data_IF_694642740436
#
_entry.id   IF_694642740436
#
_cell.length_a   1.000
_cell.length_b   1.000
_cell.length_c   1.000
_cell.angle_alpha   90.00
_cell.angle_beta   90.00
_cell.angle_gamma   90.00
#
_symmetry.space_group_name_H-M   'P 1'
#
loop_
_entity.id
_entity.type
_entity.pdbx_description
1 polymer ?
#
# COMPACT_ATOMS: atom_id res chain seq x y z
N UNK A 1 36.27 36.42 38.60
CA UNK A 1 36.11 36.42 36.92
C UNK A 1 35.66 34.95 36.66
N UNK A 2 34.79 34.46 36.88
CA UNK A 2 34.08 33.21 36.15
C UNK A 2 33.31 33.16 34.91
N UNK A 3 33.09 33.65 33.92
CA UNK A 3 32.32 33.63 32.87
C UNK A 3 31.83 32.21 33.13
N UNK A 4 30.40 32.12 32.84
CA UNK A 4 29.62 31.44 32.99
C UNK A 4 29.03 31.10 31.59
N UNK A 5 29.67 30.69 30.37
CA UNK A 5 29.35 30.46 29.27
C UNK A 5 27.29 29.86 29.37
N UNK A 6 26.75 30.99 29.38
CA UNK A 6 25.30 30.56 29.17
C UNK A 6 25.11 29.67 27.86
N UNK A 7 25.23 28.93 28.02
CA UNK A 7 24.37 27.63 26.76
C UNK A 7 23.06 28.26 26.86
N UNK A 8 22.84 29.65 26.03
CA UNK A 8 21.77 29.80 25.29
C UNK A 8 20.83 28.78 24.76
N UNK A 9 20.03 28.19 25.44
CA UNK A 9 18.99 27.05 24.78
C UNK A 9 18.46 27.68 23.78
N UNK A 10 18.73 27.26 22.55
CA UNK A 10 18.05 27.91 21.37
C UNK A 10 16.75 27.35 21.13
N UNK A 11 15.88 28.44 21.04
CA UNK A 11 14.66 28.52 20.95
C UNK A 11 14.05 27.17 19.73
N UNK A 12 13.74 26.37 19.76
CA UNK A 12 12.65 25.63 18.98
C UNK A 12 12.09 26.42 17.55
N UNK A 13 11.60 27.65 17.99
CA UNK A 13 11.28 28.47 17.30
C UNK A 13 12.18 29.19 16.38
N UNK A 14 13.63 29.05 16.78
CA UNK A 14 15.39 29.75 15.81
C UNK A 14 15.37 28.72 14.90
N UNK A 15 14.29 27.16 14.71
CA UNK A 15 14.87 26.89 13.27
C UNK A 15 14.12 26.92 12.34
N UNK A 16 14.70 26.40 11.05
CA UNK A 16 14.26 26.88 10.11
C UNK A 16 13.08 26.05 9.60
N UNK A 17 11.83 26.56 8.73
CA UNK A 17 11.10 25.80 8.44
C UNK A 17 11.30 24.07 8.16
N UNK A 18 12.29 24.26 7.37
CA UNK A 18 12.66 22.71 6.57
C UNK A 18 12.85 21.53 7.72
N UNK A 19 14.13 22.51 8.63
CA UNK A 19 14.36 21.57 9.77
C UNK A 19 13.40 21.03 10.85
N UNK A 20 12.42 21.77 11.10
CA UNK A 20 10.68 21.81 11.88
C UNK A 20 9.99 20.66 11.00
N UNK A 21 9.83 20.83 9.51
CA UNK A 21 9.56 19.90 8.42
C UNK A 21 9.57 18.68 8.54
N UNK A 22 11.19 18.46 8.96
CA UNK A 22 11.85 17.22 8.59
C UNK A 22 11.75 16.35 10.28
N UNK A 23 11.89 16.97 11.17
CA UNK A 23 11.41 16.54 12.58
C UNK A 23 10.16 16.22 12.63
N UNK A 24 9.11 17.13 12.03
CA UNK A 24 7.96 16.71 11.99
C UNK A 24 7.36 15.29 11.16
N UNK A 25 8.59 15.04 10.12
CA UNK A 25 8.28 13.58 9.28
C UNK A 25 8.21 12.53 9.78
N UNK A 26 9.18 12.52 11.11
CA UNK A 26 9.02 11.10 12.03
C UNK A 26 7.97 10.85 12.83
N UNK A 27 7.37 12.16 13.33
CA UNK A 27 6.14 11.94 13.84
C UNK A 27 4.80 11.29 13.53
N UNK A 28 3.98 10.39 14.46
CA UNK A 28 2.52 10.41 13.79
C UNK A 28 2.01 11.32 13.90
N UNK A 29 0.77 11.59 12.76
CA UNK A 29 0.06 12.70 12.52
C UNK A 29 -0.38 13.34 13.54
N UNK A 30 -1.20 12.26 14.89
CA UNK A 30 -1.67 12.66 16.47
C UNK A 30 -1.05 13.51 16.55
N UNK A 31 1.12 13.13 17.02
CA UNK A 31 1.48 14.26 17.63
C UNK A 31 2.30 15.59 16.41
N UNK A 32 2.10 15.42 15.67
CA UNK A 32 2.04 16.51 14.40
C UNK A 32 1.07 17.25 14.87
N UNK A 33 -0.17 17.19 14.97
CA UNK A 33 -1.14 18.10 15.04
C UNK A 33 -1.19 18.77 16.54
N UNK A 34 -0.51 17.90 17.39
CA UNK A 34 -0.54 18.40 19.01
C UNK A 34 0.47 19.60 18.86
N UNK A 35 1.48 19.64 17.81
CA UNK A 35 2.44 20.57 17.95
C UNK A 35 1.83 22.05 17.25
N UNK A 36 0.57 21.91 17.17
CA UNK A 36 0.15 22.91 16.66
C UNK A 36 -0.04 23.87 17.92
N UNK A 37 -0.13 23.74 19.11
CA UNK A 37 -0.33 24.53 20.12
C UNK A 37 1.14 25.55 20.44
N UNK A 38 2.16 25.00 19.95
CA UNK A 38 3.05 25.19 20.54
C UNK A 38 3.48 26.91 20.01
N UNK A 39 3.78 27.36 18.71
CA UNK A 39 3.30 28.64 18.49
C UNK A 39 2.29 28.78 17.50
N UNK A 40 2.24 30.06 16.46
CA UNK A 40 1.23 30.41 15.12
C UNK A 40 1.91 29.53 14.06
N UNK A 41 3.08 29.85 14.35
CA UNK A 41 4.21 28.93 13.35
C UNK A 41 3.85 27.42 13.08
N UNK A 42 3.73 26.84 14.20
CA UNK A 42 3.89 25.20 13.97
C UNK A 42 2.73 24.63 13.75
N UNK A 43 1.17 25.55 13.79
CA UNK A 43 0.43 25.35 13.62
C UNK A 43 0.08 25.50 11.76
N UNK A 44 0.66 26.50 11.43
CA UNK A 44 0.65 26.21 10.35
C UNK A 44 1.62 25.16 9.08
N UNK A 45 2.53 25.45 9.51
CA UNK A 45 3.97 24.37 9.11
C UNK A 45 3.38 23.11 8.86
N UNK A 46 3.03 22.64 9.71
CA UNK A 46 2.66 20.63 9.53
C UNK A 46 1.89 20.59 8.21
N UNK A 47 0.84 21.70 7.87
CA UNK A 47 -0.23 21.68 7.07
C UNK A 47 0.97 21.11 5.65
N UNK A 48 2.20 22.20 5.26
CA UNK A 48 3.20 21.70 4.28
C UNK A 48 4.09 20.29 4.52
N UNK A 49 3.48 19.03 5.55
CA UNK A 49 3.82 17.94 5.78
C UNK A 49 3.69 17.42 4.45
N UNK A 50 4.94 16.13 3.74
CA UNK A 50 4.72 16.09 2.80
C UNK A 50 4.37 14.35 2.84
N UNK A 51 4.79 14.01 4.27
CA UNK A 51 4.63 12.46 4.47
C UNK A 51 3.51 12.26 5.91
N UNK A 52 3.16 11.36 5.65
CA UNK A 52 1.41 11.91 6.86
C UNK A 52 1.34 10.08 7.08
N UNK A 53 1.84 9.59 8.44
CA UNK A 53 1.64 8.36 8.77
C UNK A 53 0.21 8.54 10.01
N UNK A 54 -0.53 7.44 9.54
CA UNK A 54 -1.46 7.41 10.28
C UNK A 54 -1.93 6.26 10.88
N UNK A 55 -1.92 6.00 12.24
CA UNK A 55 -2.30 4.89 12.62
C UNK A 55 -3.33 4.95 13.58
N UNK A 56 -4.60 4.36 13.56
CA UNK A 56 -5.57 4.12 14.55
C UNK A 56 -5.00 3.48 15.89
N UNK A 57 -4.17 2.75 16.59
CA UNK A 57 -3.69 2.62 17.34
C UNK A 57 -2.98 4.03 18.62
N UNK A 58 -2.61 4.90 18.06
CA UNK A 58 -2.21 6.04 18.81
C UNK A 58 -2.90 6.82 19.51
N UNK A 59 -4.71 6.38 18.37
CA UNK A 59 -5.75 6.94 19.80
C UNK A 59 -6.47 6.34 20.54
N UNK A 60 -6.95 6.77 21.17
CA UNK A 60 -7.60 6.06 22.57
C UNK A 60 -9.13 5.47 21.80
N UNK A 61 -9.30 6.60 21.01
CA UNK A 61 -10.92 6.08 20.34
C UNK A 61 -10.60 5.93 18.64
N UNK A 62 -11.64 5.73 18.22
CA UNK A 62 -11.59 5.61 16.66
C UNK A 62 -12.41 6.60 16.21
N UNK A 63 -13.31 6.99 17.23
CA UNK A 63 -13.95 8.71 16.59
C UNK A 63 -13.16 9.75 16.92
N UNK A 64 -11.93 9.96 17.43
CA UNK A 64 -10.63 10.73 17.64
C UNK A 64 -9.80 10.84 16.31
N UNK A 65 -9.68 9.04 16.00
CA UNK A 65 -8.64 9.51 15.13
C UNK A 65 -9.70 9.85 13.90
N UNK A 66 -11.04 9.28 13.41
CA UNK A 66 -11.91 9.75 12.73
C UNK A 66 -12.00 11.78 12.14
N UNK A 67 -12.12 12.02 13.62
CA UNK A 67 -12.04 14.07 13.70
C UNK A 67 -10.59 14.06 13.27
N UNK A 68 -9.72 14.05 14.00
CA UNK A 68 -8.16 13.89 13.25
C UNK A 68 -7.65 13.62 11.53
N UNK A 69 -8.20 13.04 11.44
CA UNK A 69 -8.66 12.50 9.63
C UNK A 69 -9.48 13.73 9.16
N UNK A 70 -9.95 14.05 9.24
CA UNK A 70 -11.58 14.84 8.87
C UNK A 70 -10.78 16.18 8.51
N UNK A 71 -9.88 16.73 9.80
CA UNK A 71 -8.90 17.92 9.72
C UNK A 71 -8.28 17.99 9.43
N UNK A 72 -7.33 16.63 9.31
CA UNK A 72 -6.09 16.84 8.54
C UNK A 72 -6.50 16.98 6.58
N UNK A 73 -7.41 16.00 6.37
CA UNK A 73 -8.33 16.41 5.24
C UNK A 73 -8.83 18.45 4.66
N UNK A 74 -9.31 18.34 5.82
CA UNK A 74 -9.96 20.29 5.92
C UNK A 74 -9.24 21.23 5.96
N UNK A 75 -8.13 21.01 6.67
CA UNK A 75 -6.96 21.75 6.49
C UNK A 75 -5.84 21.89 5.75
N UNK A 76 -6.04 20.83 4.86
CA UNK A 76 -5.04 20.73 3.69
C UNK A 76 -6.29 21.05 2.46
N UNK A 77 -7.22 20.75 2.45
CA UNK A 77 -7.95 20.90 1.63
C UNK A 77 -8.57 21.95 0.01
N UNK A 78 -7.86 22.83 0.73
CA UNK A 78 -8.21 24.14 0.02
C UNK A 78 -6.54 24.76 -0.62
N UNK A 79 -5.46 24.53 -0.07
CA UNK A 79 -4.32 24.65 0.14
C UNK A 79 -3.89 23.81 -1.07
N UNK A 80 -2.29 23.96 -1.56
CA UNK A 80 -0.86 23.47 -2.57
C UNK A 80 -0.48 22.95 -1.32
N UNK A 81 -0.81 21.97 -0.65
CA UNK A 81 -0.02 21.10 -0.03
C UNK A 81 0.52 19.64 -0.26
N UNK A 82 1.10 19.77 -1.38
CA UNK A 82 1.66 18.84 -2.29
C UNK A 82 1.60 17.44 -1.32
N UNK A 83 1.51 16.09 -1.58
CA UNK A 83 1.45 14.82 -0.69
C UNK A 83 1.93 13.87 -1.39
N UNK A 84 3.06 13.39 -0.98
CA UNK A 84 4.71 12.63 -0.67
C UNK A 84 4.41 11.14 -0.97
N UNK A 85 4.19 10.69 0.74
CA UNK A 85 4.28 9.54 1.07
C UNK A 85 2.51 9.47 2.11
N UNK A 86 1.64 8.95 2.17
CA UNK A 86 0.96 8.19 2.77
C UNK A 86 0.86 6.81 3.72
N UNK A 87 1.14 6.77 5.05
CA UNK A 87 0.71 5.38 5.50
C UNK A 87 -0.38 5.41 6.30
N UNK A 88 -1.27 4.27 6.15
CA UNK A 88 -2.45 4.22 6.95
C UNK A 88 -2.49 2.91 7.47
N UNK A 89 -2.87 3.15 8.64
CA UNK A 89 -2.91 1.81 9.78
C UNK A 89 -4.06 1.87 10.36
N UNK A 90 -4.83 0.99 10.46
CA UNK A 90 -5.91 0.62 10.68
C UNK A 90 -6.21 -0.66 11.71
N UNK A 91 -6.59 -0.33 12.95
CA UNK A 91 -6.76 -1.73 13.99
C UNK A 91 -7.93 -1.91 14.14
N UNK A 92 -8.98 -1.15 14.41
CA UNK A 92 -10.42 -1.39 14.48
C UNK A 92 -11.80 -0.79 12.98
N UNK A 93 -12.83 -0.55 13.97
CA UNK A 93 -13.77 -0.20 13.14
C UNK A 93 -13.52 1.15 12.31
N UNK A 94 -13.70 1.85 11.05
CA UNK A 94 -13.35 3.29 10.35
C UNK A 94 -14.64 3.80 9.81
N UNK A 95 -14.59 4.93 9.62
CA UNK A 95 -15.66 5.07 8.59
C UNK A 95 -15.39 5.39 7.31
N UNK A 96 -15.56 4.72 6.29
CA UNK A 96 -15.92 4.32 4.92
C UNK A 96 -15.39 5.88 4.30
N UNK A 97 -16.39 6.57 4.29
CA UNK A 97 -16.09 7.73 3.82
C UNK A 97 -15.57 8.92 4.23
N UNK A 98 -14.63 9.10 5.19
CA UNK A 98 -13.04 9.36 5.65
C UNK A 98 -12.18 8.81 5.12
N UNK A 99 -12.08 7.40 4.98
CA UNK A 99 -11.04 6.89 4.30
C UNK A 99 -11.03 7.33 2.77
N UNK A 100 -12.18 7.14 1.99
CA UNK A 100 -12.33 7.38 0.93
C UNK A 100 -12.03 9.16 0.59
N UNK A 101 -12.47 10.17 1.34
CA UNK A 101 -12.21 11.42 1.41
C UNK A 101 -10.98 11.37 1.57
N UNK A 102 -9.49 10.93 2.77
CA UNK A 102 -8.50 11.24 3.14
C UNK A 102 -7.57 10.63 1.51
N UNK A 103 -8.29 9.26 0.99
CA UNK A 103 -7.43 8.95 -0.66
C UNK A 103 -7.45 9.76 -1.11
N UNK A 104 -8.64 9.95 -1.89
CA UNK A 104 -8.94 11.36 -2.92
C UNK A 104 -8.19 12.43 -2.51
N UNK A 105 -8.06 12.80 -1.54
CA UNK A 105 -7.20 14.21 -1.13
C UNK A 105 -5.75 13.90 -1.55
N UNK A 106 -5.61 12.78 -0.97
CA UNK A 106 -4.21 12.29 -1.10
C UNK A 106 -4.27 12.22 -2.74
N UNK A 107 -4.47 11.36 -4.10
CA UNK A 107 -4.80 11.19 -5.05
C UNK A 107 -4.51 12.77 -5.78
N UNK A 108 -5.55 13.75 -5.36
CA UNK A 108 -5.55 15.03 -6.50
C UNK A 108 -4.04 15.57 -5.67
N UNK A 109 -3.46 15.65 -4.50
CA UNK A 109 -1.98 16.12 -4.52
C UNK A 109 -1.09 15.28 -4.65
N UNK A 110 -1.36 14.53 -5.70
CA UNK A 110 0.20 14.16 -6.30
C UNK A 110 1.06 12.75 -5.72
N UNK A 111 0.18 12.08 -4.87
CA UNK A 111 1.10 11.45 -4.02
C UNK A 111 1.35 10.00 -4.59
N UNK A 112 2.78 9.81 -4.60
CA UNK A 112 3.81 9.27 -4.76
C UNK A 112 3.99 7.84 -3.77
N UNK A 113 3.52 7.57 -2.92
CA UNK A 113 3.97 6.04 -1.82
C UNK A 113 2.23 6.19 -1.09
N UNK A 114 2.12 5.01 -1.55
CA UNK A 114 0.81 5.03 -0.22
C UNK A 114 0.89 3.09 0.04
N UNK A 115 0.89 3.30 1.42
CA UNK A 115 0.85 1.78 2.47
C UNK A 115 -0.25 2.41 2.83
N UNK A 116 -1.02 0.88 2.87
CA UNK A 116 -2.51 0.38 3.47
C UNK A 116 -2.08 -0.66 4.28
N UNK A 117 -2.83 -0.46 5.90
CA UNK A 117 -2.20 -1.86 6.53
C UNK A 117 -3.94 -2.07 7.39
N UNK A 118 -4.81 -3.00 6.80
CA UNK A 118 -5.89 -3.02 7.39
C UNK A 118 -6.63 -4.38 7.65
N UNK A 119 -7.52 -4.20 8.75
CA UNK A 119 -7.81 -5.29 9.51
C UNK A 119 -8.99 -6.04 8.93
N UNK A 120 -9.80 -5.54 7.57
CA UNK A 120 -10.59 -6.07 7.44
C UNK A 120 -10.94 -5.16 5.61
N UNK A 121 -11.49 -5.33 4.47
CA UNK A 121 -11.80 -4.64 3.47
C UNK A 121 -12.69 -3.22 3.97
N UNK A 122 -11.97 -2.49 3.69
CA UNK A 122 -12.05 -1.13 3.23
C UNK A 122 -12.86 -0.67 1.86
N UNK A 123 -12.84 -1.34 1.23
CA UNK A 123 -13.57 -0.80 -0.40
C UNK A 123 -12.77 0.16 -0.55
N UNK A 124 -11.17 -0.45 -1.35
CA UNK A 124 -10.31 0.90 -1.83
C UNK A 124 -11.03 1.39 -2.97
N UNK A 125 -10.94 3.31 -3.12
CA UNK A 125 -11.09 3.80 -3.79
C UNK A 125 -10.64 3.25 -5.13
N UNK A 126 -11.36 3.83 -6.31
CA UNK A 126 -10.88 3.43 -7.58
C UNK A 126 -9.72 4.41 -7.66
N UNK A 127 -9.83 5.87 -7.26
CA UNK A 127 -8.76 6.37 -7.65
C UNK A 127 -6.99 6.08 -7.07
N UNK A 128 -7.03 5.37 -6.30
CA UNK A 128 -5.74 4.56 -5.96
C UNK A 128 -5.21 3.87 -7.18
N UNK A 129 -5.72 3.17 -8.29
CA UNK A 129 -5.59 2.35 -9.42
C UNK A 129 -5.91 3.06 -11.25
N UNK A 130 -5.56 4.52 -10.86
CA UNK A 130 -5.67 5.75 -12.05
C UNK A 130 -4.63 7.00 -11.62
N UNK A 131 -4.56 6.46 -10.17
CA UNK A 131 -3.36 7.51 -10.32
C UNK A 131 -2.07 7.28 -11.09
N UNK A 132 -1.65 8.54 -11.38
CA UNK A 132 -0.39 8.32 -12.33
C UNK A 132 0.97 9.23 -11.66
N UNK A 133 0.78 9.41 -10.31
CA UNK A 133 1.59 9.92 -9.91
C UNK A 133 2.50 8.93 -8.51
N UNK A 134 1.04 7.93 -8.66
CA UNK A 134 2.21 7.07 -8.31
C UNK A 134 3.59 5.88 -7.84
N UNK A 135 4.29 5.89 -7.70
CA UNK A 135 5.10 5.07 -7.92
C UNK A 135 5.50 3.56 -6.96
N UNK A 136 5.11 3.74 -5.27
CA UNK A 136 5.34 2.64 -4.73
C UNK A 136 3.85 2.38 -4.13
N UNK A 137 3.53 1.07 -3.75
CA UNK A 137 2.08 0.89 -3.33
C UNK A 137 2.34 -0.17 -2.73
N UNK A 138 2.30 -0.65 -0.98
CA UNK A 138 1.81 -1.53 -0.53
C UNK A 138 0.97 -1.56 0.16
N UNK A 139 -0.14 -2.86 -0.26
CA UNK A 139 -1.81 -2.97 0.76
C UNK A 139 -1.76 -4.38 1.47
N UNK A 140 -1.50 -4.08 2.54
CA UNK A 140 -1.61 -5.27 3.46
C UNK A 140 -3.33 -5.34 4.14
N UNK A 141 -3.66 -6.71 4.31
CA UNK A 141 -5.18 -6.59 4.64
C UNK A 141 -5.19 -8.11 6.08
N UNK A 142 -5.76 -8.53 6.45
CA UNK A 142 -6.38 -9.27 7.65
C UNK A 142 -6.44 -10.78 6.93
N UNK A 143 -5.54 -11.41 7.29
CA UNK A 143 -6.12 -12.83 6.95
C UNK A 143 -7.36 -13.54 7.51
N UNK A 144 -7.73 -12.93 8.71
CA UNK A 144 -8.74 -13.55 9.24
C UNK A 144 -10.35 -13.50 8.29
N UNK A 145 -11.05 -12.74 7.25
CA UNK A 145 -12.28 -12.33 6.91
C UNK A 145 -11.73 -13.13 5.73
N UNK A 146 -11.67 -13.90 4.94
CA UNK A 146 -11.62 -14.03 3.30
C UNK A 146 -12.85 -13.13 2.49
N UNK A 147 -13.92 -13.40 3.24
CA UNK A 147 -15.38 -12.87 2.12
C UNK A 147 -15.36 -11.59 2.05
N UNK A 148 -14.83 -10.82 3.04
CA UNK A 148 -14.38 -9.18 3.41
C UNK A 148 -12.90 -8.79 3.09
N UNK A 149 -12.13 -9.28 2.26
CA UNK A 149 -11.34 -8.94 1.83
C UNK A 149 -11.34 -8.05 0.76
N UNK A 150 -10.25 -7.15 0.71
CA UNK A 150 -9.96 -5.69 -0.08
C UNK A 150 -9.71 -6.60 -1.47
N UNK A 151 -10.30 -6.05 -2.72
CA UNK A 151 -10.15 -6.43 -4.25
C UNK A 151 -9.53 -5.44 -4.71
N UNK A 152 -8.58 -5.94 -5.40
CA UNK A 152 -8.03 -5.28 -6.73
C UNK A 152 -9.20 -5.32 -8.36
N UNK A 153 -9.34 -4.14 -8.64
CA UNK A 153 -9.83 -4.35 -10.18
C UNK A 153 -9.13 -5.17 -11.48
N UNK A 154 -9.53 -5.42 -12.21
CA UNK A 154 -9.36 -6.22 -13.01
C UNK A 154 -8.20 -5.83 -13.87
N UNK A 155 -7.84 -4.33 -14.08
CA UNK A 155 -6.86 -3.88 -14.44
C UNK A 155 -6.16 -2.51 -13.57
N UNK A 156 -4.86 -2.25 -13.71
CA UNK A 156 -4.38 -1.64 -13.09
C UNK A 156 -3.60 -0.23 -13.83
N UNK A 157 -4.34 0.88 -13.86
CA UNK A 157 -3.84 2.01 -14.93
C UNK A 157 -2.93 2.84 -14.06
N UNK A 158 -1.99 2.26 -14.04
CA UNK A 158 -0.66 3.05 -12.75
C UNK A 158 0.42 3.07 -13.75
N UNK A 159 0.56 3.87 -14.87
CA UNK A 159 1.77 4.20 -15.71
C UNK A 159 3.18 4.43 -15.11
N UNK A 160 3.20 5.30 -13.98
CA UNK A 160 4.19 5.51 -13.03
C UNK A 160 4.35 4.51 -11.95
N UNK A 161 4.29 2.99 -11.71
CA UNK A 161 4.24 2.55 -10.67
C UNK A 161 5.44 1.48 -11.25
N UNK A 162 6.58 1.43 -9.89
CA UNK A 162 7.68 0.81 -9.96
C UNK A 162 7.67 -0.32 -9.01
N UNK A 163 7.35 -0.33 -7.84
CA UNK A 163 6.54 -1.20 -6.52
C UNK A 163 5.33 -1.22 -6.19
N UNK A 164 5.17 -2.30 -6.29
CA UNK A 164 3.79 -3.09 -6.15
C UNK A 164 4.09 -4.10 -4.94
N UNK A 165 3.66 -4.10 -3.76
CA UNK A 165 3.25 -4.75 -2.56
C UNK A 165 1.86 -5.49 -2.06
N UNK A 166 1.63 -6.67 -2.04
CA UNK A 166 0.39 -7.01 -1.83
C UNK A 166 0.39 -8.12 -1.23
N UNK A 167 -0.12 -8.24 0.05
CA UNK A 167 -0.47 -9.04 0.80
C UNK A 167 -1.70 -9.15 1.23
N UNK A 168 -2.39 -10.44 1.25
CA UNK A 168 -3.21 -11.10 1.59
C UNK A 168 -4.52 -10.65 0.53
N UNK A 169 -4.34 -10.10 -0.52
CA UNK A 169 -5.27 -8.72 -1.36
C UNK A 169 -6.38 -10.01 -2.36
N UNK A 170 -7.08 -9.94 -2.56
CA UNK A 170 -8.30 -10.43 -3.24
C UNK A 170 -8.00 -9.72 -5.33
N UNK A 171 -7.31 -10.83 -6.13
CA UNK A 171 -7.17 -10.40 -7.40
C UNK A 171 -8.59 -10.93 -8.10
N UNK A 172 -9.13 -9.93 -8.72
CA UNK A 172 -9.93 -10.17 -9.63
C UNK A 172 -10.09 -11.01 -10.96
N UNK A 173 -10.53 -12.09 -11.16
CA UNK A 173 -10.44 -12.89 -11.82
C UNK A 173 -11.74 -12.36 -13.04
N UNK A 174 -11.45 -12.77 -14.55
CA UNK A 174 -12.49 -12.73 -15.88
C UNK A 174 -13.08 -14.27 -15.65
N UNK A 175 -14.36 -14.30 -16.27
CA UNK A 175 -15.13 -15.22 -16.74
C UNK A 175 -14.34 -16.38 -17.07
N UNK A 176 -12.92 -16.67 -17.82
CA UNK A 176 -12.49 -17.26 -18.07
C UNK A 176 -10.95 -18.00 -16.76
N UNK A 177 -11.68 -17.60 -15.98
CA UNK A 177 -10.67 -17.58 -14.70
C UNK A 177 -9.27 -17.47 -14.32
N UNK A 178 -9.18 -16.12 -15.98
CA UNK A 178 -7.77 -15.53 -15.74
C UNK A 178 -7.98 -14.44 -15.05
N UNK A 179 -6.97 -13.93 -14.23
CA UNK A 179 -6.27 -12.27 -13.77
C UNK A 179 -5.24 -11.96 -14.45
N UNK A 180 -5.14 -10.62 -15.10
CA UNK A 180 -4.00 -10.15 -15.52
C UNK A 180 -4.56 -8.64 -14.74
N UNK A 181 -3.57 -8.22 -13.85
CA UNK A 181 -3.61 -7.05 -13.47
C UNK A 181 -2.57 -6.18 -13.50
N UNK A 182 -1.54 -6.75 -14.36
CA UNK A 182 0.08 -5.58 -14.30
C UNK A 182 0.32 -5.73 -15.36
N UNK A 183 0.08 -5.89 -17.01
CA UNK A 183 0.27 -5.27 -17.92
C UNK A 183 0.24 -4.03 -18.79
N UNK A 184 -0.55 -3.30 -17.70
CA UNK A 184 -0.66 -1.72 -17.91
C UNK A 184 0.14 -0.74 -17.08
N UNK A 185 0.84 -1.88 -16.23
CA UNK A 185 1.92 -1.12 -15.46
C UNK A 185 3.55 -0.79 -15.58
N UNK A 186 3.03 0.06 -17.21
CA UNK A 186 4.96 -0.25 -18.37
C UNK A 186 5.80 0.23 -17.26
N UNK A 187 6.52 0.59 -16.10
CA UNK A 187 7.31 0.98 -15.31
C UNK A 187 7.83 0.02 -14.42
N UNK A 188 6.84 -0.82 -14.13
CA UNK A 188 6.85 -1.50 -12.95
C UNK A 188 8.11 -2.26 -13.09
N UNK A 189 8.96 -2.80 -11.54
CA UNK A 189 10.38 -3.43 -12.12
C UNK A 189 10.19 -4.35 -10.33
N UNK A 190 9.16 -3.88 -9.40
CA UNK A 190 9.15 -4.93 -8.53
C UNK A 190 7.73 -5.19 -7.72
N UNK A 191 7.50 -6.54 -8.19
CA UNK A 191 6.33 -6.92 -8.08
C UNK A 191 6.14 -8.26 -6.78
N UNK A 192 6.28 -8.08 -5.34
CA UNK A 192 5.58 -8.88 -4.30
C UNK A 192 4.20 -9.25 -4.10
N UNK A 193 4.14 -10.40 -4.27
CA UNK A 193 2.74 -11.16 -4.16
C UNK A 193 2.12 -12.18 -3.03
N UNK A 194 2.15 -11.44 -1.52
CA UNK A 194 2.72 -12.14 -0.51
C UNK A 194 0.75 -13.29 -0.04
N UNK A 195 0.49 -14.33 -0.12
CA UNK A 195 -0.65 -15.21 -0.04
C UNK A 195 -2.08 -14.13 -0.33
N UNK A 196 -1.97 -14.00 -1.43
CA UNK A 196 -2.93 -13.41 -2.40
C UNK A 196 -3.65 -14.66 -2.92
N UNK A 197 -4.88 -13.77 -3.38
CA UNK A 197 -6.02 -15.13 -3.85
C UNK A 197 -6.93 -14.39 -5.53
N UNK A 198 -7.39 -15.51 -5.77
CA UNK A 198 -8.33 -15.22 -7.05
C UNK A 198 -9.76 -14.96 -6.52
N UNK A 199 -10.31 -13.97 -7.03
CA UNK A 199 -11.92 -14.04 -6.89
C UNK A 199 -12.49 -13.82 -7.79
N UNK A 200 -13.23 -15.33 -7.84
CA UNK A 200 -14.23 -15.72 -9.53
C UNK A 200 -15.33 -14.64 -9.34
N UNK A 201 -15.78 -14.75 -10.63
CA UNK A 201 -17.18 -14.46 -10.92
C UNK A 201 -18.47 -15.36 -10.63
N UNK A 202 -19.27 -14.85 -10.08
CA UNK A 202 -20.91 -15.89 -9.48
C UNK A 202 -21.35 -16.61 -10.68
N UNK A 203 -20.64 -16.49 -11.95
CA UNK A 203 -21.05 -17.18 -12.82
C UNK A 203 -20.08 -18.82 -13.28
N UNK A 204 -18.91 -18.71 -12.85
CA UNK A 204 -17.38 -19.80 -12.69
C UNK A 204 -17.96 -20.58 -11.77
N UNK A 205 -18.35 -22.28 -12.30
CA UNK A 205 -17.83 -23.22 -11.92
C UNK A 205 -16.73 -23.27 -10.39
N UNK A 206 -16.93 -23.84 -8.88
CA UNK A 206 -15.56 -23.76 -8.48
C UNK A 206 -14.81 -24.51 -8.39
N UNK A 207 -14.81 -25.62 -9.54
CA UNK A 207 -13.96 -26.29 -10.02
C UNK A 207 -12.83 -26.19 -11.01
N UNK A 208 -13.02 -25.08 -11.64
CA UNK A 208 -12.03 -24.63 -12.50
C UNK A 208 -10.82 -24.11 -12.12
N UNK A 209 -9.64 -24.34 -12.47
CA UNK A 209 -8.30 -23.96 -12.03
C UNK A 209 -8.11 -22.73 -12.62
N UNK A 210 -7.78 -21.09 -11.31
CA UNK A 210 -7.81 -20.35 -11.49
C UNK A 210 -6.24 -19.76 -11.98
N UNK A 211 -5.68 -19.02 -13.07
CA UNK A 211 -4.53 -18.74 -13.48
C UNK A 211 -4.42 -17.44 -12.82
N UNK A 212 -3.25 -16.60 -12.16
CA UNK A 212 -2.72 -15.66 -12.31
C UNK A 212 -1.66 -15.04 -13.47
N UNK A 213 -2.11 -14.46 -14.21
CA UNK A 213 -0.66 -14.11 -15.42
C UNK A 213 -0.02 -12.74 -14.60
N UNK A 214 1.33 -13.21 -14.87
CA UNK A 214 2.06 -12.15 -14.96
C UNK A 214 2.83 -11.49 -15.92
N UNK A 215 2.23 -10.86 -16.63
CA UNK A 215 2.80 -10.13 -17.73
C UNK A 215 3.34 -8.86 -17.81
N UNK A 216 4.46 -8.44 -17.76
CA UNK A 216 5.21 -7.25 -17.61
C UNK A 216 6.42 -7.05 -18.42
N UNK A 217 6.81 -5.96 -19.19
CA UNK A 217 8.00 -6.03 -20.03
C UNK A 217 8.99 -5.39 -19.40
N UNK A 218 8.90 -4.59 -18.18
CA UNK A 218 9.88 -4.21 -17.39
C UNK A 218 9.95 -5.06 -16.09
N UNK A 219 9.56 -5.94 -15.58
CA UNK A 219 9.36 -6.65 -14.51
C UNK A 219 10.76 -7.01 -14.05
N UNK A 220 11.78 -6.77 -13.25
CA UNK A 220 12.84 -7.50 -12.93
C UNK A 220 13.06 -8.37 -11.52
N UNK A 221 12.07 -8.14 -10.59
CA UNK A 221 12.27 -8.66 -9.54
C UNK A 221 10.84 -8.91 -9.15
N UNK A 222 10.27 -10.43 -9.07
CA UNK A 222 9.41 -11.03 -8.54
C UNK A 222 9.40 -12.01 -7.06
N UNK A 223 8.22 -11.84 -6.27
CA UNK A 223 8.47 -12.31 -5.60
C UNK A 223 7.40 -12.92 -5.03
N UNK A 224 7.37 -14.11 -5.06
CA UNK A 224 5.59 -14.97 -4.41
C UNK A 224 5.54 -15.77 -3.56
N UNK A 225 4.92 -15.22 -2.39
CA UNK A 225 5.22 -15.99 -1.64
C UNK A 225 3.95 -16.51 -0.93
N UNK A 226 3.86 -17.88 -0.73
CA UNK A 226 2.70 -19.19 -0.63
C UNK A 226 3.17 -20.02 0.24
N UNK A 227 3.27 -19.35 1.56
CA UNK A 227 3.85 -19.91 2.78
C UNK A 227 2.71 -20.66 3.83
N UNK A 228 1.35 -20.47 2.70
CA UNK A 228 0.20 -20.94 4.21
C UNK A 228 -0.33 -22.13 4.18
N UNK A 229 0.32 -23.30 4.49
CA UNK A 229 -0.05 -24.23 4.82
C UNK A 229 -0.72 -24.64 6.78
N UNK A 230 -1.69 -23.48 6.55
CA UNK A 230 -2.73 -23.65 8.52
C UNK A 230 -3.93 -24.44 7.83
N UNK A 231 -3.94 -26.17 8.34
CA UNK A 231 -4.54 -27.02 8.22
C UNK A 231 -6.05 -25.98 8.91
N UNK A 232 -6.50 -25.23 9.63
CA UNK A 232 -7.58 -24.38 10.17
C UNK A 232 -8.66 -24.12 8.92
N UNK A 233 -7.85 -23.43 7.71
CA UNK A 233 -8.15 -22.64 7.10
C UNK A 233 -9.37 -23.80 5.69
N UNK A 234 -10.23 -23.20 5.39
CA UNK A 234 -10.82 -23.66 3.92
C UNK A 234 -9.94 -23.74 3.06
N UNK A 235 -9.96 -24.67 2.00
CA UNK A 235 -8.42 -25.16 1.28
C UNK A 235 -9.42 -24.17 -0.13
N UNK A 236 -8.84 -22.74 -0.09
CA UNK A 236 -9.02 -22.37 -1.24
C UNK A 236 -8.87 -22.73 -2.29
N UNK A 237 -9.19 -22.58 -3.60
CA UNK A 237 -8.84 -23.13 -4.80
C UNK A 237 -7.61 -22.98 -5.08
N UNK A 238 -6.54 -23.47 -5.46
CA UNK A 238 -5.47 -23.78 -5.83
C UNK A 238 -5.11 -23.25 -7.66
N UNK A 239 -4.70 -21.92 -7.70
CA UNK A 239 -4.56 -21.01 -9.16
C UNK A 239 -2.68 -21.43 -9.43
N UNK A 240 -3.08 -21.47 -10.75
CA UNK A 240 -1.33 -21.02 -11.62
C UNK A 240 -0.87 -20.01 -11.74
N UNK A 241 0.18 -19.93 -11.39
CA UNK A 241 0.71 -18.60 -11.99
C UNK A 241 1.36 -18.63 -13.35
N UNK A 242 1.08 -18.14 -14.29
CA UNK A 242 1.80 -17.84 -15.60
C UNK A 242 2.67 -16.86 -15.85
N UNK A 243 3.65 -16.66 -16.08
CA UNK A 243 4.68 -15.73 -15.71
C UNK A 243 5.21 -15.48 -17.54
N UNK A 244 5.15 -14.24 -17.58
CA UNK A 244 5.59 -13.52 -18.83
C UNK A 244 6.34 -12.55 -18.58
N UNK A 245 7.80 -12.34 -18.56
CA UNK A 245 8.47 -11.07 -18.03
C UNK A 245 9.78 -11.16 -18.49
N UNK A 246 10.22 -11.03 -20.06
CA UNK A 246 11.66 -10.89 -20.45
C UNK A 246 12.99 -10.42 -19.68
N UNK A 247 12.47 -9.55 -18.74
CA UNK A 247 13.35 -8.83 -17.84
C UNK A 247 13.81 -9.02 -16.56
N UNK A 248 13.28 -10.29 -16.21
CA UNK A 248 13.22 -11.31 -15.02
C UNK A 248 14.37 -11.42 -14.52
N UNK A 249 15.10 -10.54 -13.35
CA UNK A 249 16.40 -10.71 -12.71
C UNK A 249 16.29 -11.63 -11.73
N UNK A 250 15.63 -11.53 -11.22
CA UNK A 250 15.30 -12.16 -9.64
C UNK A 250 13.89 -12.28 -9.57
N UNK A 251 13.81 -14.14 -9.11
CA UNK A 251 12.74 -14.60 -9.18
C UNK A 251 12.50 -15.21 -7.87
N UNK A 252 12.05 -14.86 -6.46
CA UNK A 252 12.18 -15.78 -5.36
C UNK A 252 10.44 -16.25 -4.92
N UNK A 253 10.41 -17.27 -4.66
CA UNK A 253 9.57 -18.17 -4.29
C UNK A 253 9.90 -18.85 -2.91
N UNK A 254 8.52 -18.20 -2.15
CA UNK A 254 8.62 -18.41 -0.81
C UNK A 254 10.28 -17.91 0.51
N UNK A 255 10.94 -17.24 -0.18
CA UNK A 255 12.30 -16.79 0.31
C UNK A 255 13.54 -17.43 -0.15
N UNK A 256 13.55 -18.15 -1.25
CA UNK A 256 14.42 -18.69 -1.93
C UNK A 256 14.64 -18.14 -3.46
N UNK A 257 15.79 -18.06 -4.19
CA UNK A 257 15.47 -18.37 -5.30
C UNK A 257 14.64 -19.18 -5.96
N UNK A 258 13.47 -18.96 -7.16
CA UNK A 258 13.04 -20.03 -8.06
C UNK A 258 13.64 -21.19 -8.37
N UNK A 259 13.05 -22.72 -8.25
CA UNK A 259 13.45 -23.77 -9.11
C UNK A 259 12.43 -24.48 -9.42
N UNK A 260 12.40 -24.84 -10.34
CA UNK A 260 11.18 -25.64 -10.77
C UNK A 260 10.92 -26.88 -10.16
N UNK A 261 11.82 -27.42 -9.18
CA UNK A 261 11.76 -28.41 -8.24
C UNK A 261 11.41 -28.26 -6.86
N UNK A 262 11.23 -27.05 -6.58
CA UNK A 262 11.23 -26.42 -4.76
C UNK A 262 9.94 -25.78 -4.61
N UNK A 263 8.53 -26.20 -5.56
CA UNK A 263 7.58 -25.47 -5.95
C UNK A 263 6.30 -26.07 -4.45
N UNK A 264 6.23 -25.57 -3.99
CA UNK A 264 4.97 -25.90 -3.04
C UNK A 264 3.86 -26.41 -3.74
N UNK A 265 3.18 -27.36 -3.13
CA UNK A 265 1.66 -28.38 -4.14
C UNK A 265 0.85 -27.46 -4.46
N UNK A 266 0.53 -26.14 -3.45
CA UNK A 266 -0.18 -25.51 -4.55
C UNK A 266 0.30 -24.33 -5.54
N UNK A 267 1.61 -23.96 -5.66
CA UNK A 267 2.08 -23.07 -5.75
C UNK A 267 2.33 -23.56 -7.41
N UNK A 268 1.55 -23.22 -8.34
CA UNK A 268 2.26 -23.75 -10.12
C UNK A 268 2.81 -22.67 -10.77
N UNK A 269 3.65 -22.78 -11.01
CA UNK A 269 4.53 -21.46 -12.23
C UNK A 269 4.54 -22.27 -13.65
N UNK A 270 4.51 -21.58 -14.40
CA UNK A 270 4.37 -21.68 -15.82
C UNK A 270 5.49 -20.40 -16.21
N UNK A 271 6.87 -20.86 -16.75
CA UNK A 271 7.57 -19.75 -17.28
C UNK A 271 7.28 -20.36 -18.89
N UNK A 272 6.80 -18.74 -19.55
CA UNK A 272 6.99 -19.18 -21.14
C UNK A 272 8.20 -18.64 -21.17
N UNK A 273 8.74 -19.23 -23.14
CA UNK A 273 10.23 -19.52 -23.68
C UNK A 273 11.37 -17.84 -23.93
N UNK A 274 10.73 -17.15 -23.16
CA UNK A 274 11.49 -16.34 -23.39
C UNK A 274 11.76 -15.19 -21.81
N UNK A 275 11.82 -16.12 -20.98
CA UNK A 275 11.71 -14.71 -19.51
C UNK A 275 13.41 -15.44 -18.80
N UNK A 276 13.74 -16.56 -19.39
CA UNK A 276 15.65 -17.01 -19.13
C UNK A 276 16.93 -16.92 -20.34
N UNK A 277 17.19 -15.73 -20.14
CA UNK A 277 18.54 -16.33 -21.07
C UNK A 277 19.53 -15.28 -20.07
#
# INVERSE_FOLDING_TARGET
>A
MTDRLKMKMHSLDDLPNEILLHIMSYLMIEDVVKTSVLSKRWRNLWKYLRDLKLDTSEFSKPCFFSECVSEVVSSRGMGDYPLRSLEFKRHGAFRHEIFTGLINHAMSNGLQQLNIAVPSNIGLPYSIFSCHSLTSIYITVSRYDLKKRTRLPKHLDLPGLRSLRLEHVGIQADDTAHAEPFSSCTKLTDLNIDECFLVYPSSLSKDREGILNVTNATLSNLIIKDTLTLKTMKQEPAYKYVIFTPKLVSFIVNGSPFRASSLPKRVKVELQSSSMT
#
